data_IF_438255060619
#
_entry.id   IF_438255060619
#
_cell.length_a   1.000
_cell.length_b   1.000
_cell.length_c   1.000
_cell.angle_alpha   90.00
_cell.angle_beta   90.00
_cell.angle_gamma   90.00
#
_symmetry.space_group_name_H-M   'P 1'
#
loop_
_entity.id
_entity.type
_entity.pdbx_description
1 polymer ?
#
# COMPACT_ATOMS: atom_id res chain seq x y z
N UNK A 1 -24.55 -5.26 -0.06
CA UNK A 1 -23.27 -5.20 -1.08
C UNK A 1 -22.29 -3.99 -0.53
N UNK A 2 -21.06 -4.49 0.02
CA UNK A 2 -19.86 -4.07 0.83
C UNK A 2 -19.28 -4.11 -0.07
N UNK A 3 -19.08 -3.24 -1.13
CA UNK A 3 -18.08 -2.25 -2.21
C UNK A 3 -16.58 -2.32 -1.16
N UNK A 4 -16.03 -3.56 -1.05
CA UNK A 4 -14.43 -3.49 -0.85
C UNK A 4 -13.79 -2.68 -1.86
N UNK A 5 -13.05 -1.50 -1.47
CA UNK A 5 -12.73 -0.79 -2.26
C UNK A 5 -11.12 -1.42 -2.74
N UNK A 6 -11.09 -1.99 -3.53
CA UNK A 6 -10.17 -3.37 -3.54
C UNK A 6 -9.26 -2.59 -4.98
N UNK A 7 -9.13 -1.43 -5.26
CA UNK A 7 -8.29 -0.63 -5.98
C UNK A 7 -7.26 0.15 -5.06
N UNK A 8 -6.97 0.27 -3.64
CA UNK A 8 -5.83 0.88 -3.44
C UNK A 8 -4.33 -0.15 -3.06
N UNK A 9 -4.92 -1.77 -2.97
CA UNK A 9 -4.17 -2.66 -2.27
C UNK A 9 -3.14 -3.23 -3.09
N UNK A 10 -3.47 -3.42 -4.58
CA UNK A 10 -2.86 -3.75 -5.97
C UNK A 10 -2.34 -3.18 -6.41
N UNK A 11 -0.97 -1.76 -5.92
CA UNK A 11 -0.28 -1.34 -7.06
C UNK A 11 0.98 -2.26 -7.03
N UNK A 12 0.93 -1.57 -8.66
CA UNK A 12 1.95 -2.11 -8.97
C UNK A 12 3.15 -0.81 -9.01
N UNK A 13 4.46 -1.59 -8.92
CA UNK A 13 5.80 -0.50 -8.56
C UNK A 13 5.93 0.26 -10.34
N UNK A 14 6.20 1.37 -9.94
CA UNK A 14 5.83 2.34 -11.36
C UNK A 14 7.74 1.97 -11.72
N UNK A 15 8.75 1.46 -10.95
CA UNK A 15 10.16 1.40 -11.53
C UNK A 15 10.18 0.37 -11.80
N UNK A 16 9.75 -0.90 -11.22
CA UNK A 16 9.73 -2.42 -11.97
C UNK A 16 8.86 -3.16 -12.75
N UNK A 17 7.47 -2.67 -12.49
CA UNK A 17 6.19 -3.41 -12.80
C UNK A 17 6.15 -4.08 -11.79
N UNK A 18 6.54 -4.44 -10.97
CA UNK A 18 6.49 -6.04 -9.72
C UNK A 18 5.17 -5.17 -9.01
N UNK A 19 4.56 -6.28 -8.15
CA UNK A 19 3.29 -6.42 -7.23
C UNK A 19 3.99 -5.40 -5.94
N UNK A 20 3.35 -4.32 -5.64
CA UNK A 20 3.90 -3.79 -4.02
C UNK A 20 2.96 -4.70 -3.31
N UNK A 21 3.25 -5.18 -2.14
CA UNK A 21 2.87 -5.50 -0.45
C UNK A 21 2.34 -4.29 0.25
N UNK A 22 1.31 -4.00 0.08
CA UNK A 22 0.77 -3.43 0.95
C UNK A 22 0.51 -3.96 2.45
N UNK A 23 0.95 -2.43 3.71
CA UNK A 23 0.90 -2.94 4.62
C UNK A 23 -0.11 -1.94 5.77
N UNK A 24 -1.30 -1.97 5.78
CA UNK A 24 -2.08 -1.32 6.58
C UNK A 24 -1.36 -1.09 7.82
N UNK A 25 -1.23 0.29 8.58
CA UNK A 25 -0.56 0.36 10.10
C UNK A 25 -1.57 1.24 10.74
N UNK A 26 -2.70 0.68 11.22
CA UNK A 26 -3.28 2.21 12.54
C UNK A 26 -2.48 2.44 13.07
N UNK A 27 -2.43 3.55 12.96
CA UNK A 27 -1.50 5.02 13.73
C UNK A 27 -2.08 5.26 14.84
N UNK A 28 -1.55 5.38 16.07
CA UNK A 28 -2.28 5.55 17.47
C UNK A 28 -3.44 6.57 17.30
N UNK A 29 -3.42 7.72 16.32
CA UNK A 29 -4.04 8.78 16.45
C UNK A 29 -5.32 8.45 15.50
N UNK A 30 -5.81 7.40 14.75
CA UNK A 30 -6.57 6.82 14.75
C UNK A 30 -6.39 7.06 12.89
N UNK A 31 -5.29 7.48 12.39
CA UNK A 31 -4.84 7.47 11.17
C UNK A 31 -4.45 6.47 10.39
N UNK A 32 -5.18 6.03 9.12
CA UNK A 32 -4.56 4.82 8.48
C UNK A 32 -3.54 5.09 7.46
N UNK A 33 -2.23 4.53 8.02
CA UNK A 33 -1.01 4.44 7.32
C UNK A 33 -1.11 3.30 6.45
N UNK A 34 -1.04 3.57 5.04
CA UNK A 34 -0.65 2.28 4.39
C UNK A 34 0.71 2.31 3.52
N UNK A 35 1.33 1.13 4.26
CA UNK A 35 2.97 1.36 3.26
C UNK A 35 2.98 0.35 2.31
N UNK A 36 3.06 0.83 0.94
CA UNK A 36 3.50 -0.03 0.04
C UNK A 36 5.29 -0.39 -0.16
N UNK A 37 5.26 -1.40 0.02
CA UNK A 37 6.78 -1.76 0.03
C UNK A 37 6.89 -2.63 -1.89
N UNK A 38 7.74 -2.82 -2.53
CA UNK A 38 8.61 -3.65 -3.48
C UNK A 38 9.39 -4.01 -3.45
N UNK A 39 9.16 -5.57 -3.16
CA UNK A 39 10.31 -6.51 -2.87
C UNK A 39 11.48 -7.07 -4.14
N UNK A 40 11.08 -6.32 -5.37
CA UNK A 40 12.09 -6.52 -6.43
C UNK A 40 12.95 -5.07 -6.50
N UNK A 41 12.29 -4.18 -6.08
CA UNK A 41 12.87 -2.91 -6.45
C UNK A 41 13.89 -2.26 -4.47
N UNK A 42 12.99 -2.93 -3.80
CA UNK A 42 13.40 -2.24 -2.70
C UNK A 42 12.66 -0.87 -2.42
N UNK A 43 11.89 -0.55 -3.26
CA UNK A 43 10.86 0.50 -2.63
C UNK A 43 10.02 0.68 -1.75
N UNK A 44 9.34 1.59 -1.06
CA UNK A 44 8.74 1.70 0.28
C UNK A 44 8.20 3.23 -0.18
N UNK A 45 7.11 3.02 0.18
CA UNK A 45 6.22 4.80 0.18
C UNK A 45 5.05 4.31 1.02
N UNK A 46 4.91 5.52 1.91
CA UNK A 46 3.47 5.37 2.78
C UNK A 46 2.85 6.70 2.16
N UNK A 47 1.38 6.24 2.69
CA UNK A 47 0.42 7.03 2.62
C UNK A 47 -0.59 7.32 3.50
N UNK A 48 -0.97 8.25 3.77
CA UNK A 48 -2.29 8.26 4.78
C UNK A 48 -3.66 8.76 4.44
N UNK A 49 -4.24 7.69 5.08
CA UNK A 49 -5.37 7.53 4.27
C UNK A 49 -6.64 8.13 5.61
#
# INVERSE_FOLDING_TARGET
MEKRDHSLFDQKCPTCGSWMESILSKSTKGKELITYRCNECGLNYSVDK
#
